data_IF_508088736276
#
_entry.id   IF_508088736276
#
_cell.length_a   1.000
_cell.length_b   1.000
_cell.length_c   1.000
_cell.angle_alpha   90.00
_cell.angle_beta   90.00
_cell.angle_gamma   90.00
#
_symmetry.space_group_name_H-M   'P 1'
#
loop_
_entity.id
_entity.type
_entity.pdbx_description
1 polymer ?
#
# COMPACT_ATOMS: atom_id res chain seq x y z
N UNK A 1 10.16 13.52 2.28
CA UNK A 1 9.12 12.33 2.09
C UNK A 1 8.08 13.05 2.54
N UNK A 2 7.01 13.00 1.43
CA UNK A 2 5.44 12.98 1.81
C UNK A 2 4.85 12.73 2.93
N UNK A 3 4.24 13.24 3.83
CA UNK A 3 3.85 12.80 5.29
C UNK A 3 3.00 11.23 4.64
N UNK A 4 3.24 10.24 6.10
CA UNK A 4 2.09 9.15 5.68
C UNK A 4 0.99 9.51 6.21
N UNK A 5 0.28 9.02 5.38
CA UNK A 5 -1.27 8.70 6.11
C UNK A 5 -1.82 7.02 7.06
N UNK A 6 -1.94 7.99 7.57
CA UNK A 6 -2.62 7.11 8.96
C UNK A 6 -4.04 7.12 9.14
N UNK A 7 -4.54 5.52 8.96
CA UNK A 7 -6.13 5.63 10.15
C UNK A 7 -6.06 4.85 11.23
N UNK A 8 -6.59 5.67 11.96
CA UNK A 8 -6.85 5.27 13.62
C UNK A 8 -8.26 4.77 14.04
N UNK A 9 -8.60 3.86 14.21
CA UNK A 9 -9.68 3.45 14.99
C UNK A 9 -10.36 3.44 16.33
N UNK A 10 -10.55 4.01 17.44
CA UNK A 10 -10.37 3.96 18.56
C UNK A 10 -11.58 4.39 19.02
N UNK A 11 -12.40 3.75 19.90
CA UNK A 11 -13.90 4.04 20.47
C UNK A 11 -13.19 4.98 21.62
N UNK A 12 -12.14 4.51 22.62
CA UNK A 12 -12.30 5.29 23.76
C UNK A 12 -11.34 6.60 23.02
N UNK A 13 -12.10 8.18 23.65
CA UNK A 13 -11.66 9.43 22.89
C UNK A 13 -10.22 9.35 23.32
N UNK A 14 -10.18 9.67 24.87
CA UNK A 14 -8.69 9.86 25.27
C UNK A 14 -7.48 8.98 24.41
N UNK A 15 -7.69 7.96 24.28
CA UNK A 15 -6.70 7.10 23.67
C UNK A 15 -6.37 7.96 21.94
N UNK A 16 -7.99 7.92 21.71
CA UNK A 16 -7.67 8.20 20.02
C UNK A 16 -7.21 9.33 20.08
N UNK A 17 -7.60 10.75 20.95
CA UNK A 17 -6.59 12.09 21.10
C UNK A 17 -5.00 11.79 20.84
N UNK A 18 -4.59 11.15 22.03
CA UNK A 18 -3.17 10.61 22.15
C UNK A 18 -2.50 10.33 21.24
N UNK A 19 -2.84 8.97 20.42
CA UNK A 19 -2.42 8.87 19.46
C UNK A 19 -2.71 9.73 18.17
N UNK A 20 -3.41 10.49 18.05
CA UNK A 20 -3.08 11.30 17.07
C UNK A 20 -2.83 13.07 17.15
N UNK A 21 -2.33 13.09 18.33
CA UNK A 21 -1.45 13.91 18.59
C UNK A 21 0.05 13.66 19.00
N UNK A 22 0.42 12.49 18.82
CA UNK A 22 1.58 11.93 18.85
C UNK A 22 2.09 11.90 17.72
N UNK A 23 1.08 10.81 16.52
CA UNK A 23 1.82 10.59 15.64
C UNK A 23 1.64 12.11 14.68
N UNK A 24 0.77 13.26 14.88
CA UNK A 24 0.90 14.54 13.94
C UNK A 24 2.17 15.24 14.50
N UNK A 25 2.98 15.32 15.38
CA UNK A 25 3.79 15.09 15.98
C UNK A 25 5.32 14.72 15.66
N UNK A 26 4.96 13.52 14.97
CA UNK A 26 5.90 13.08 13.67
C UNK A 26 5.77 13.12 12.90
N UNK A 27 5.25 13.97 12.38
CA UNK A 27 4.63 14.68 10.57
C UNK A 27 3.92 13.47 10.04
N UNK A 28 3.13 12.92 10.60
CA UNK A 28 2.24 12.07 9.69
C UNK A 28 0.69 12.68 9.50
N UNK A 29 0.07 12.55 8.43
CA UNK A 29 -1.10 12.83 7.85
C UNK A 29 -2.33 11.66 8.54
N UNK A 30 -2.92 12.49 9.75
CA UNK A 30 -3.82 11.14 10.89
C UNK A 30 -5.30 11.56 10.50
N UNK A 31 -5.98 10.89 10.18
CA UNK A 31 -7.53 10.67 10.35
C UNK A 31 -8.05 9.57 11.57
N UNK A 32 -8.20 10.73 12.54
CA UNK A 32 -8.75 9.50 13.69
C UNK A 32 -10.20 8.79 13.09
N UNK A 33 -11.06 7.79 13.41
CA UNK A 33 -12.24 7.81 13.71
C UNK A 33 -12.44 6.51 15.24
N UNK A 34 -13.70 6.83 15.73
CA UNK A 34 -14.79 6.33 16.63
C UNK A 34 -15.32 5.20 16.21
N UNK A 35 -15.66 4.75 15.49
CA UNK A 35 -16.56 4.39 14.82
C UNK A 35 -16.20 3.07 13.37
N UNK A 36 -16.34 1.48 13.82
CA UNK A 36 -15.43 0.69 12.85
C UNK A 36 -16.22 1.05 11.41
N UNK A 37 -17.54 1.31 11.80
CA UNK A 37 -18.44 1.40 10.32
C UNK A 37 -18.27 2.63 9.50
N UNK A 38 -17.29 4.01 9.84
CA UNK A 38 -17.19 5.01 9.48
C UNK A 38 -15.39 4.88 8.96
N UNK A 39 -15.07 3.79 9.69
CA UNK A 39 -13.25 2.84 9.18
C UNK A 39 -13.47 1.79 7.76
N UNK A 40 -14.79 1.42 7.97
CA UNK A 40 -14.90 0.45 6.67
C UNK A 40 -15.30 1.26 5.77
N UNK A 41 -16.20 2.57 5.74
CA UNK A 41 -16.53 3.77 4.57
C UNK A 41 -15.40 3.89 3.59
N UNK A 42 -14.08 3.97 4.95
CA UNK A 42 -13.29 4.77 4.47
C UNK A 42 -11.99 4.49 3.65
N UNK A 43 -11.94 2.66 3.86
CA UNK A 43 -10.68 1.83 3.57
C UNK A 43 -10.98 1.49 2.13
N UNK A 44 -12.81 1.80 1.94
CA UNK A 44 -13.24 1.57 0.54
C UNK A 44 -12.54 2.66 -0.25
N UNK A 45 -12.71 3.56 0.22
CA UNK A 45 -12.70 5.02 -0.67
C UNK A 45 -11.29 5.71 -1.12
N UNK A 46 -10.43 5.33 0.28
CA UNK A 46 -9.03 5.77 0.10
C UNK A 46 -8.12 4.73 0.52
N UNK A 47 -6.79 5.23 -0.02
CA UNK A 47 -5.50 4.69 0.76
C UNK A 47 -5.10 5.04 1.82
N UNK A 48 -4.52 4.03 2.89
CA UNK A 48 -3.98 4.19 4.12
C UNK A 48 -2.54 3.97 4.10
N UNK A 49 -1.35 4.35 4.64
CA UNK A 49 0.17 3.63 4.43
C UNK A 49 -0.09 3.45 5.89
N UNK A 50 -0.59 3.11 7.14
CA UNK A 50 -0.49 2.18 7.66
C UNK A 50 -1.87 2.47 8.96
N UNK A 51 -2.50 1.52 9.61
CA UNK A 51 -3.99 1.25 10.16
C UNK A 51 -3.51 0.84 11.33
N UNK A 52 -4.25 2.11 12.15
CA UNK A 52 -3.72 1.10 13.68
C UNK A 52 -5.41 1.20 14.42
N UNK A 53 -5.80 0.13 14.80
CA UNK A 53 -6.84 -0.88 15.15
C UNK A 53 -7.31 -1.42 16.26
N UNK A 54 -7.90 -0.61 17.14
CA UNK A 54 -8.23 -1.42 18.74
C UNK A 54 -9.60 -2.28 18.22
N UNK A 55 -9.17 -3.43 19.20
CA UNK A 55 -10.23 -4.76 19.01
C UNK A 55 -11.59 -4.66 19.67
N UNK A 56 -11.61 -3.72 20.72
CA UNK A 56 -12.86 -3.47 21.42
C UNK A 56 -13.56 -3.05 20.91
N UNK A 57 -14.15 -2.92 19.98
CA UNK A 57 -14.93 -1.79 20.19
C UNK A 57 -16.53 -2.01 19.48
N UNK A 58 -17.75 -1.17 20.06
CA UNK A 58 -19.12 -1.63 20.08
C UNK A 58 -20.06 -2.50 19.03
N UNK A 59 -19.83 -2.34 17.68
CA UNK A 59 -20.61 -1.99 16.52
C UNK A 59 -19.98 -3.43 15.93
N UNK A 60 -18.43 -3.54 15.46
CA UNK A 60 -17.82 -4.28 14.58
C UNK A 60 -16.51 -4.30 15.42
N UNK A 61 -16.12 -6.01 15.97
CA UNK A 61 -14.44 -5.73 16.89
C UNK A 61 -13.82 -5.31 15.65
N UNK A 62 -12.34 -5.26 16.30
CA UNK A 62 -11.40 -5.24 15.18
C UNK A 62 -11.13 -6.24 14.56
N UNK A 63 -11.08 -7.78 14.61
CA UNK A 63 -11.23 -9.03 14.21
C UNK A 63 -11.63 -8.53 12.64
N UNK A 64 -12.64 -8.16 12.95
CA UNK A 64 -14.03 -8.05 11.63
C UNK A 64 -12.92 -7.02 11.06
N UNK A 65 -13.31 -5.87 11.41
CA UNK A 65 -12.62 -4.61 10.34
C UNK A 65 -11.37 -5.22 10.28
N UNK A 66 -10.27 -5.90 10.71
CA UNK A 66 -8.98 -5.88 10.37
C UNK A 66 -9.08 -7.02 8.82
N UNK A 67 -10.46 -8.19 8.88
CA UNK A 67 -10.43 -8.96 7.96
C UNK A 67 -10.85 -8.30 6.54
N UNK A 68 -12.27 -7.50 7.04
CA UNK A 68 -12.96 -6.53 6.21
C UNK A 68 -11.51 -5.51 5.05
N UNK A 69 -10.38 -4.75 6.09
CA UNK A 69 -9.94 -4.34 5.44
C UNK A 69 -8.69 -5.24 4.43
N UNK A 70 -8.16 -6.43 4.96
CA UNK A 70 -7.34 -7.49 4.09
C UNK A 70 -8.37 -7.48 2.62
N UNK A 71 -9.54 -7.46 2.82
CA UNK A 71 -10.58 -7.81 1.23
C UNK A 71 -10.70 -6.69 0.49
N UNK A 72 -10.73 -5.16 1.01
CA UNK A 72 -10.41 -4.31 0.72
C UNK A 72 -9.56 -3.83 -0.45
N UNK A 73 -10.12 -3.29 -1.49
CA UNK A 73 -9.20 -3.17 -3.41
C UNK A 73 -8.05 -2.27 -2.88
N UNK A 74 -8.16 -0.93 -1.76
CA UNK A 74 -6.98 -0.05 -1.30
C UNK A 74 -6.10 -0.55 -0.30
N UNK A 75 -6.22 -1.27 0.65
CA UNK A 75 -6.08 -1.37 1.93
C UNK A 75 -5.49 -2.88 1.80
N UNK A 76 -5.91 -3.64 1.29
CA UNK A 76 -5.53 -5.35 1.18
C UNK A 76 -4.07 -5.48 2.31
N UNK A 77 -3.05 -4.76 1.56
CA UNK A 77 -1.79 -4.67 1.67
C UNK A 77 -1.36 -4.15 2.88
N UNK A 78 -1.67 -2.71 3.20
CA UNK A 78 -1.25 -1.67 3.98
C UNK A 78 -1.30 -2.33 5.82
N UNK A 79 0.32 -2.12 6.56
CA UNK A 79 0.25 -2.56 7.31
C UNK A 79 -0.88 -1.92 8.76
N UNK A 80 -1.44 -3.23 9.44
CA UNK A 80 -2.09 -3.15 10.37
C UNK A 80 -1.95 -3.20 11.80
N UNK A 81 -1.90 -2.32 12.09
CA UNK A 81 -1.38 -2.43 13.69
C UNK A 81 -2.31 -2.58 15.03
N UNK A 82 -2.47 -3.25 15.69
CA UNK A 82 -3.31 -3.90 16.47
C UNK A 82 -2.87 -3.17 18.05
N UNK A 83 -3.90 -2.08 18.65
CA UNK A 83 -3.66 -1.44 20.11
C UNK A 83 -4.19 -2.12 20.70
N UNK A 84 -4.47 -2.97 22.04
CA UNK A 84 -5.73 -3.44 22.49
C UNK A 84 -5.14 -3.75 24.13
N UNK A 85 -5.94 -3.78 25.02
CA UNK A 85 -5.97 -3.94 26.80
C UNK A 85 -5.56 -5.50 26.78
N UNK A 86 -5.98 -6.17 25.74
CA UNK A 86 -5.94 -8.08 25.85
C UNK A 86 -4.33 -8.48 25.38
N UNK A 87 -3.84 -9.58 26.60
CA UNK A 87 -2.92 -9.91 26.51
C UNK A 87 -2.66 -11.15 26.57
N UNK A 88 -3.97 -11.92 26.36
CA UNK A 88 -3.51 -13.39 26.37
C UNK A 88 -3.71 -14.09 24.71
N UNK A 89 -2.93 -15.18 25.45
CA UNK A 89 -2.11 -16.04 23.94
C UNK A 89 -3.15 -17.03 23.12
N UNK A 90 -4.42 -15.98 23.32
CA UNK A 90 -5.41 -16.80 22.23
C UNK A 90 -5.82 -15.39 21.75
N UNK A 91 -5.59 -14.38 21.94
CA UNK A 91 -6.21 -13.35 21.23
C UNK A 91 -4.45 -13.07 20.50
N UNK A 92 -3.40 -12.68 20.98
CA UNK A 92 -2.49 -12.99 20.38
C UNK A 92 -1.90 -13.84 18.73
N UNK A 93 -2.63 -15.15 18.39
CA UNK A 93 -3.37 -15.77 17.95
C UNK A 93 -3.90 -15.48 16.97
N UNK A 94 -5.11 -15.00 17.67
CA UNK A 94 -6.47 -14.33 16.20
C UNK A 94 -5.49 -12.82 15.82
N UNK A 95 -4.78 -11.75 16.28
CA UNK A 95 -4.31 -10.95 15.76
C UNK A 95 -3.61 -11.06 14.54
N UNK A 96 -2.74 -12.01 14.83
CA UNK A 96 -2.18 -12.49 13.71
C UNK A 96 -2.74 -13.28 12.52
N UNK A 97 -3.68 -13.71 12.55
CA UNK A 97 -4.68 -14.90 11.97
C UNK A 97 -5.50 -13.63 10.78
N UNK A 98 -5.82 -12.65 12.05
CA UNK A 98 -6.69 -11.50 10.89
C UNK A 98 -6.27 -10.69 9.75
N UNK A 99 -4.48 -10.79 10.00
CA UNK A 99 -4.02 -10.71 9.25
C UNK A 99 -3.36 -9.31 9.96
N UNK A 100 -3.19 -9.28 10.83
CA UNK A 100 -2.50 -7.62 11.23
C UNK A 100 -1.11 -8.29 11.35
N UNK A 101 -0.34 -6.87 11.15
CA UNK A 101 1.36 -6.94 10.68
C UNK A 101 1.86 -6.40 12.12
N UNK A 102 1.38 -5.96 12.83
CA UNK A 102 2.28 -5.46 14.53
C UNK A 102 0.86 -5.75 15.71
N UNK A 103 1.24 -5.89 16.71
CA UNK A 103 0.68 -5.52 17.85
C UNK A 103 1.30 -4.67 19.02
N UNK A 104 0.59 -3.79 19.80
CA UNK A 104 0.65 -2.93 20.51
C UNK A 104 -0.22 -3.01 21.91
N UNK A 105 0.36 -3.58 23.11
CA UNK A 105 -1.05 -3.72 24.45
C UNK A 105 -0.88 -2.37 24.79
N UNK A 106 -2.19 -2.02 25.46
CA UNK A 106 -2.59 -0.73 26.34
C UNK A 106 -1.96 -1.36 27.83
N UNK A 107 -1.91 -0.09 28.29
CA UNK A 107 -1.97 1.05 28.11
C UNK A 107 -0.62 1.67 27.37
N UNK A 108 -1.47 2.23 26.49
CA UNK A 108 -0.29 3.15 25.93
C UNK A 108 -0.16 4.71 25.91
N UNK A 109 1.46 5.25 25.91
CA UNK A 109 1.80 6.20 26.70
C UNK A 109 2.78 6.81 25.16
N UNK A 110 3.03 8.20 25.43
CA UNK A 110 3.83 8.97 23.74
C UNK A 110 5.53 8.08 23.45
N UNK A 111 5.79 7.40 24.83
CA UNK A 111 6.87 6.89 24.72
C UNK A 111 6.80 5.72 23.62
N UNK A 112 5.84 4.66 24.23
CA UNK A 112 5.50 3.65 23.43
C UNK A 112 5.09 4.12 21.93
N UNK A 113 4.05 4.93 21.75
CA UNK A 113 3.78 5.38 20.22
C UNK A 113 4.23 5.80 19.24
N UNK A 114 5.35 6.45 20.33
CA UNK A 114 6.91 6.83 19.03
C UNK A 114 7.68 6.57 18.67
N UNK A 115 8.15 5.19 19.57
CA UNK A 115 8.91 3.72 19.21
C UNK A 115 7.93 3.19 18.62
N UNK A 116 6.69 2.43 18.34
CA UNK A 116 6.45 2.05 17.59
C UNK A 116 6.09 2.42 16.06
N UNK A 117 5.68 3.87 15.83
CA UNK A 117 5.40 4.15 14.64
C UNK A 117 6.95 4.81 13.94
N UNK A 118 8.22 4.53 15.08
CA UNK A 118 9.76 4.62 14.44
C UNK A 118 9.88 3.44 13.57
N UNK A 119 9.69 2.01 14.51
CA UNK A 119 9.74 0.91 14.04
C UNK A 119 9.19 0.31 12.79
N UNK A 120 7.43 0.54 12.92
CA UNK A 120 6.51 0.11 11.38
C UNK A 120 6.79 1.38 10.86
N UNK A 121 7.16 2.45 10.67
CA UNK A 121 7.03 3.22 9.08
C UNK A 121 7.78 3.10 8.00
N UNK A 122 8.98 2.07 8.03
CA UNK A 122 9.68 1.41 7.38
C UNK A 122 8.65 0.75 6.41
N UNK A 123 8.11 -0.19 7.00
CA UNK A 123 6.89 -1.47 6.33
C UNK A 123 6.16 -0.35 5.62
N UNK A 124 5.73 1.11 6.07
CA UNK A 124 4.39 1.68 5.54
C UNK A 124 4.84 2.31 4.25
N UNK A 125 6.64 2.90 4.50
CA UNK A 125 6.81 3.46 3.35
C UNK A 125 7.34 2.69 1.92
N UNK A 126 7.77 1.12 2.49
CA UNK A 126 7.50 0.05 1.61
C UNK A 126 6.13 -0.58 0.77
N UNK A 127 5.30 -0.55 1.55
CA UNK A 127 3.75 -0.81 1.53
C UNK A 127 3.29 0.97 0.16
N UNK A 128 3.88 1.81 0.92
CA UNK A 128 3.36 3.20 -0.35
C UNK A 128 4.01 2.59 -1.72
N UNK A 129 5.36 2.48 -1.56
CA UNK A 129 6.38 2.58 -2.67
C UNK A 129 5.47 1.85 -3.76
N UNK A 130 5.17 0.61 -3.12
CA UNK A 130 4.60 -0.45 -4.42
C UNK A 130 3.10 -0.40 -4.98
N UNK A 131 2.59 0.90 -4.30
CA UNK A 131 1.44 1.33 -5.08
C UNK A 131 1.56 2.77 -5.47
N UNK A 132 2.78 3.47 -5.23
CA UNK A 132 3.05 5.09 -6.34
C UNK A 132 3.11 4.85 -7.66
N UNK A 133 2.23 5.17 -8.00
CA UNK A 133 2.01 5.19 -9.81
C UNK A 133 2.71 6.55 -10.42
N UNK A 134 3.96 6.35 -11.10
CA UNK A 134 4.41 7.50 -11.65
C UNK A 134 3.80 7.07 -13.21
N UNK A 135 4.09 8.36 -13.46
CA UNK A 135 3.79 8.22 -15.40
C UNK A 135 4.76 7.36 -16.07
N UNK A 136 4.41 7.06 -16.69
CA UNK A 136 5.70 6.54 -17.62
C UNK A 136 5.07 6.12 -19.47
N UNK A 137 5.97 6.80 -20.08
CA UNK A 137 5.35 6.70 -21.42
C UNK A 137 6.39 6.18 -22.24
N UNK A 138 6.26 4.53 -22.44
CA UNK A 138 7.41 4.19 -22.80
C UNK A 138 6.82 2.36 -23.64
N UNK A 139 7.39 2.27 -25.23
CA UNK A 139 7.20 1.01 -25.68
C UNK A 139 7.36 0.33 -24.82
N UNK A 140 6.46 -1.03 -24.77
CA UNK A 140 6.39 -2.47 -24.15
C UNK A 140 5.94 -3.12 -25.16
N UNK A 141 6.76 -4.11 -24.85
CA UNK A 141 6.59 -5.97 -25.57
C UNK A 141 5.86 -6.69 -24.42
N UNK A 142 4.63 -7.05 -24.90
CA UNK A 142 4.12 -8.30 -23.95
C UNK A 142 4.39 -9.58 -24.31
N UNK A 143 4.67 -10.66 -24.13
CA UNK A 143 4.69 -11.88 -24.79
C UNK A 143 3.89 -12.59 -23.87
N UNK A 144 2.99 -13.24 -24.77
CA UNK A 144 1.98 -14.34 -24.28
C UNK A 144 1.36 -15.87 -25.01
N UNK A 145 1.74 -16.71 -24.44
CA UNK A 145 1.94 -17.69 -25.60
C UNK A 145 2.62 -17.86 -26.64
N UNK A 146 3.80 -17.16 -26.64
CA UNK A 146 5.13 -17.68 -28.13
C UNK A 146 4.53 -16.57 -28.56
N UNK A 147 3.66 -15.11 -28.74
CA UNK A 147 2.67 -13.96 -29.24
C UNK A 147 3.22 -13.01 -28.67
N UNK A 148 4.15 -12.41 -29.37
CA UNK A 148 4.51 -10.61 -29.18
C UNK A 148 3.55 -9.99 -29.18
N UNK A 149 2.92 -9.23 -28.62
CA UNK A 149 2.02 -8.16 -28.57
C UNK A 149 2.50 -7.12 -28.24
N UNK A 150 2.35 -5.75 -29.13
CA UNK A 150 3.54 -4.50 -28.74
C UNK A 150 1.97 -3.19 -28.37
N UNK A 151 2.78 -2.20 -27.49
CA UNK A 151 1.65 -1.71 -26.89
C UNK A 151 2.69 -0.73 -26.28
N UNK A 152 2.16 0.24 -25.58
CA UNK A 152 2.87 1.70 -24.73
C UNK A 152 2.04 1.37 -23.03
N UNK A 153 3.57 1.97 -22.33
CA UNK A 153 3.04 2.01 -21.21
C UNK A 153 2.22 3.19 -20.71
N UNK A 154 1.34 3.50 -19.44
CA UNK A 154 0.81 4.77 -19.05
C UNK A 154 1.77 5.45 -17.57
N UNK A 155 1.61 3.93 -16.92
CA UNK A 155 2.58 4.21 -15.62
C UNK A 155 2.80 2.96 -15.05
N UNK A 156 3.95 3.02 -14.06
CA UNK A 156 4.83 2.52 -13.06
C UNK A 156 4.83 2.27 -12.01
N UNK A 157 4.69 1.01 -10.90
CA UNK A 157 4.65 1.06 -9.64
C UNK A 157 5.65 0.21 -8.95
N UNK A 158 6.27 -0.24 -7.97
CA UNK A 158 7.41 -1.09 -7.85
C UNK A 158 5.92 -2.56 -7.85
N UNK A 159 4.81 -2.68 -7.93
CA UNK A 159 3.81 -3.92 -7.54
C UNK A 159 3.66 -4.28 -9.41
N UNK A 160 3.36 -3.75 -10.22
CA UNK A 160 2.94 -3.29 -11.96
C UNK A 160 2.93 -2.37 -12.71
N UNK A 161 2.75 -2.67 -13.40
CA UNK A 161 2.24 -1.46 -14.58
C UNK A 161 0.88 -1.35 -15.44
N UNK A 162 0.75 -0.30 -15.41
CA UNK A 162 -0.66 0.10 -16.94
C UNK A 162 0.17 0.49 -18.25
N UNK A 163 -0.47 -0.81 -19.05
CA UNK A 163 -0.17 -0.31 -20.28
C UNK A 163 -1.46 -0.56 -21.78
N UNK A 164 -1.90 -0.05 -22.53
CA UNK A 164 -2.24 -0.34 -23.46
C UNK A 164 -1.66 -1.19 -24.80
N UNK A 165 -2.38 -2.09 -24.49
CA UNK A 165 -1.75 -3.60 -25.27
C UNK A 165 -2.78 -4.04 -25.64
N UNK A 166 -3.16 -4.26 -27.32
CA UNK A 166 -4.17 -5.61 -27.51
C UNK A 166 -4.36 -7.12 -27.20
N UNK A 167 -5.89 -7.56 -27.44
CA UNK A 167 -5.75 -8.85 -27.10
C UNK A 167 -5.30 -9.33 -25.63
N UNK A 168 -5.04 -8.66 -24.82
CA UNK A 168 -4.35 -8.93 -23.39
C UNK A 168 -5.86 -9.47 -22.52
N UNK A 169 -6.26 -10.39 -21.75
CA UNK A 169 -7.02 -11.16 -21.04
C UNK A 169 -6.92 -11.16 -19.53
N UNK A 170 -8.12 -10.80 -18.91
CA UNK A 170 -7.41 -11.16 -16.79
C UNK A 170 -7.38 -12.49 -16.87
N UNK A 171 -6.20 -12.84 -15.91
CA UNK A 171 -5.44 -14.18 -15.38
C UNK A 171 -4.65 -14.07 -16.16
N UNK A 172 -3.90 -13.87 -17.70
CA UNK A 172 -3.06 -14.44 -18.63
C UNK A 172 -1.76 -14.38 -17.56
N UNK A 173 -0.81 -14.81 -17.82
CA UNK A 173 0.57 -14.60 -17.67
C UNK A 173 1.08 -14.38 -18.81
N UNK A 174 1.84 -12.69 -18.81
CA UNK A 174 3.04 -12.09 -19.68
C UNK A 174 4.16 -12.03 -19.03
N UNK A 175 4.96 -11.82 -20.37
CA UNK A 175 6.07 -11.57 -20.18
C UNK A 175 6.26 -10.26 -20.46
N UNK A 176 7.17 -9.17 -19.77
CA UNK A 176 6.90 -7.75 -20.20
C UNK A 176 8.60 -7.41 -20.21
N UNK A 177 8.83 -6.68 -21.33
CA UNK A 177 9.84 -5.99 -21.69
C UNK A 177 9.74 -4.16 -22.12
N UNK A 178 10.33 -3.62 -21.71
CA UNK A 178 10.00 -2.10 -21.17
C UNK A 178 11.34 -1.74 -21.15
N UNK A 179 11.58 0.08 -20.92
CA UNK A 179 12.56 0.77 -20.70
C UNK A 179 11.86 1.79 -19.69
N UNK A 180 12.83 2.11 -18.87
CA UNK A 180 11.80 3.62 -17.84
C UNK A 180 12.17 4.76 -18.61
N UNK A 181 13.48 5.14 -19.02
CA UNK A 181 14.03 5.68 -20.32
C UNK A 181 14.19 5.57 -21.99
N UNK A 182 14.49 5.98 -23.12
CA UNK A 182 14.87 5.84 -23.55
C UNK A 182 16.43 5.41 -23.67
N UNK A 183 16.99 5.75 -22.14
CA UNK A 183 18.57 5.54 -22.21
C UNK A 183 18.96 4.49 -21.41
N UNK A 184 17.42 4.23 -20.78
CA UNK A 184 17.70 2.88 -19.71
C UNK A 184 17.77 1.41 -20.39
N UNK A 185 18.38 0.83 -19.53
CA UNK A 185 18.48 -0.36 -19.11
C UNK A 185 17.40 -1.12 -19.50
N UNK A 186 16.96 -2.02 -20.57
CA UNK A 186 15.87 -3.28 -20.78
C UNK A 186 15.35 -3.78 -19.48
N UNK A 187 13.87 -3.59 -18.85
CA UNK A 187 13.31 -3.89 -17.81
C UNK A 187 12.83 -5.33 -18.50
N UNK A 188 13.24 -6.91 -17.92
CA UNK A 188 12.62 -7.43 -18.25
C UNK A 188 11.92 -8.27 -16.96
N UNK A 189 10.26 -8.29 -17.05
CA UNK A 189 9.49 -8.74 -15.73
C UNK A 189 8.20 -10.08 -16.44
N UNK A 190 8.25 -10.67 -15.48
CA UNK A 190 6.95 -11.72 -15.58
C UNK A 190 5.95 -11.56 -14.84
N UNK A 191 4.17 -10.95 -15.10
CA UNK A 191 3.45 -10.62 -14.33
C UNK A 191 2.21 -11.54 -15.12
N UNK A 192 1.22 -10.71 -14.01
CA UNK A 192 -0.25 -11.55 -14.74
C UNK A 192 -1.16 -10.56 -14.85
N UNK A 193 -1.95 -10.59 -15.94
CA UNK A 193 -3.35 -9.48 -16.14
C UNK A 193 -3.89 -9.35 -14.85
N UNK A 194 -4.32 -8.09 -14.65
CA UNK A 194 -5.47 -8.46 -12.81
C UNK A 194 -6.42 -7.96 -13.47
N UNK A 195 -6.64 -6.78 -14.85
CA UNK A 195 -7.76 -6.33 -15.11
C UNK A 195 -7.61 -5.76 -16.77
N UNK A 196 -8.73 -5.70 -17.38
CA UNK A 196 -8.82 -5.13 -18.52
C UNK A 196 -10.16 -4.71 -18.59
N UNK A 197 -9.64 -3.06 -19.48
CA UNK A 197 -10.94 -2.40 -19.95
C UNK A 197 -11.05 -2.17 -21.42
N UNK A 198 -11.71 -1.01 -21.79
CA UNK A 198 -11.58 -0.79 -23.25
C UNK A 198 -10.04 -0.82 -23.96
N UNK A 199 -9.23 0.19 -23.43
CA UNK A 199 -8.06 0.73 -24.30
C UNK A 199 -6.77 0.24 -22.86
N UNK A 200 -7.08 -0.18 -21.62
CA UNK A 200 -5.77 -0.40 -20.97
C UNK A 200 -6.06 -1.45 -19.81
N UNK A 201 -4.81 -1.90 -19.52
CA UNK A 201 -4.59 -3.46 -18.61
C UNK A 201 -3.91 -2.98 -17.75
N UNK A 202 -4.23 -3.68 -16.86
CA UNK A 202 -3.37 -3.39 -15.42
C UNK A 202 -2.58 -4.75 -14.77
N UNK A 203 -1.52 -4.68 -15.05
CA UNK A 203 -0.27 -5.98 -15.07
C UNK A 203 0.42 -5.91 -13.74
N UNK A 204 0.23 -6.97 -12.98
CA UNK A 204 0.85 -7.00 -11.55
C UNK A 204 2.02 -7.75 -12.07
N UNK A 205 3.29 -7.32 -11.04
CA UNK A 205 4.71 -7.84 -11.57
C UNK A 205 4.55 -9.66 -10.33
N UNK A 206 5.10 -10.62 -11.28
CA UNK A 206 5.06 -11.46 -10.11
C UNK A 206 6.91 -11.87 -10.01
N UNK A 207 7.14 -11.72 -11.00
CA UNK A 207 8.50 -11.80 -10.76
C UNK A 207 9.68 -10.73 -11.57
N UNK A 208 10.48 -10.12 -10.82
CA UNK A 208 11.12 -8.75 -11.21
C UNK A 208 12.75 -9.30 -10.62
N UNK A 209 13.64 -9.32 -11.34
CA UNK A 209 14.81 -9.94 -11.01
C UNK A 209 15.34 -8.57 -10.16
N UNK A 210 16.69 -8.57 -9.13
CA UNK A 210 16.69 -7.70 -7.97
C UNK A 210 16.88 -5.61 -8.41
N UNK A 211 18.13 -6.29 -9.90
CA UNK A 211 18.53 -5.17 -10.60
C UNK A 211 17.43 -4.44 -11.28
N UNK A 212 16.25 -4.47 -11.66
CA UNK A 212 15.13 -4.63 -12.31
C UNK A 212 14.09 -3.83 -11.15
N UNK A 213 13.93 -4.21 -9.91
CA UNK A 213 13.07 -3.91 -8.73
C UNK A 213 13.68 -2.46 -8.27
N UNK A 214 15.48 -2.54 -8.34
CA UNK A 214 16.11 -1.40 -7.69
C UNK A 214 15.96 -0.78 -8.75
N UNK A 215 16.13 -0.24 -10.49
CA UNK A 215 15.77 0.62 -10.96
C UNK A 215 14.67 1.02 -10.80
N UNK A 216 13.20 0.75 -10.97
CA UNK A 216 12.03 1.05 -10.93
C UNK A 216 11.82 1.58 -9.72
N UNK A 217 12.36 1.13 -8.92
CA UNK A 217 12.80 1.70 -7.52
C UNK A 217 12.75 3.35 -7.23
N UNK A 218 14.32 3.66 -8.11
CA UNK A 218 15.01 4.84 -7.98
C UNK A 218 14.45 5.60 -9.16
N UNK A 219 13.66 5.10 -10.17
CA UNK A 219 12.71 5.79 -11.09
C UNK A 219 11.66 6.75 -10.61
N UNK A 220 11.26 5.92 -9.53
CA UNK A 220 9.75 6.09 -9.04
C UNK A 220 10.30 7.22 -7.85
N UNK A 221 10.97 7.50 -7.37
CA UNK A 221 11.72 7.90 -6.12
C UNK A 221 12.11 9.49 -7.20
N UNK A 222 13.08 9.52 -7.88
CA UNK A 222 13.27 10.17 -8.99
C UNK A 222 12.22 11.62 -9.55
N UNK A 223 11.16 10.73 -10.30
CA UNK A 223 9.41 11.58 -10.27
C UNK A 223 9.40 12.14 -9.07
N UNK A 224 9.24 11.14 -7.79
CA UNK A 224 8.24 11.82 -7.17
C UNK A 224 9.50 13.09 -6.34
N UNK A 225 10.17 12.97 -6.83
CA UNK A 225 11.26 14.11 -6.21
C UNK A 225 11.21 15.63 -7.35
N UNK A 226 11.04 15.46 -8.03
CA UNK A 226 10.68 16.55 -9.02
C UNK A 226 9.29 16.81 -9.02
N UNK A 227 8.30 16.13 -8.83
CA UNK A 227 6.79 17.05 -8.98
C UNK A 227 6.62 17.61 -7.03
N UNK A 228 7.76 17.23 -6.39
CA UNK A 228 7.79 17.70 -5.05
C UNK A 228 8.80 18.76 -5.30
N UNK A 229 9.37 19.17 -5.82
CA UNK A 229 10.28 20.78 -6.20
C UNK A 229 8.94 21.76 -7.07
N UNK A 230 8.55 20.84 -7.94
CA UNK A 230 7.53 21.90 -9.14
C UNK A 230 6.79 22.32 -8.19
N UNK A 231 5.78 21.60 -7.21
CA UNK A 231 5.12 22.09 -5.55
C UNK A 231 5.77 22.99 -5.11
N UNK A 232 6.76 23.60 -5.13
CA UNK A 232 7.37 24.58 -4.18
C UNK A 232 7.98 25.69 -4.58
N UNK A 233 7.81 25.66 -5.75
CA UNK A 233 8.19 26.98 -6.56
C UNK A 233 6.49 27.50 -7.65
#
# INVERSE_FOLDING_TARGET
>A
MPALRLLIVEDDMASLELMEEVFRSLKADVHGVAESGKAAELVNRQRFDGIFLDLEMPSMNGFDLARWIRNSTWNRSTPIIIVTGRDDHQTMKQVFASGATFYLQKPVDRQKLSTLFRTVRGSMYEGRRRYVRVPLQADIMCTVDERELRGVTWNVSQGGILVDVDQLKPGQSVRLSFRLSPSATLIGATGSVVWVSEKRQGIRFEHLGPKHEKAIRDFIAEVEAEEAREKMT
#
